data_IF_993318788717
#
_entry.id   IF_993318788717
#
_cell.length_a   1.000
_cell.length_b   1.000
_cell.length_c   1.000
_cell.angle_alpha   90.00
_cell.angle_beta   90.00
_cell.angle_gamma   90.00
#
_symmetry.space_group_name_H-M   'P 1'
#
loop_
_entity.id
_entity.type
_entity.pdbx_description
1 polymer ?
#
# COMPACT_ATOMS: atom_id res chain seq x y z
N UNK A 1 -5.14 24.12 58.73
CA UNK A 1 -4.11 23.43 58.27
C UNK A 1 -3.82 23.88 56.58
N UNK A 2 -2.86 24.02 56.61
CA UNK A 2 -1.98 24.89 55.20
C UNK A 2 -1.30 24.08 54.64
N UNK A 3 -1.78 23.33 53.51
CA UNK A 3 -1.28 22.58 52.73
C UNK A 3 -0.16 23.48 51.60
N UNK A 4 1.32 23.56 51.95
CA UNK A 4 2.21 24.08 51.18
C UNK A 4 2.48 23.61 49.77
N UNK A 5 1.69 24.64 49.10
CA UNK A 5 1.68 25.07 47.64
C UNK A 5 2.92 24.47 46.80
N UNK A 6 4.09 24.59 47.36
CA UNK A 6 5.56 24.46 47.10
C UNK A 6 5.42 22.82 46.54
N UNK A 7 5.12 22.11 47.36
CA UNK A 7 4.92 20.72 47.30
C UNK A 7 4.38 19.70 45.69
N UNK A 8 3.13 21.00 45.68
CA UNK A 8 2.46 20.42 44.27
C UNK A 8 2.46 20.82 43.20
N UNK A 9 3.59 21.51 42.75
CA UNK A 9 3.91 22.33 41.89
C UNK A 9 5.28 21.56 41.64
N UNK A 10 5.93 20.93 42.36
CA UNK A 10 6.95 20.58 42.10
C UNK A 10 6.81 18.98 41.72
N UNK A 11 5.71 18.36 41.93
CA UNK A 11 5.16 17.03 41.57
C UNK A 11 4.53 17.16 40.31
N UNK A 12 3.62 18.07 39.63
CA UNK A 12 3.70 18.55 38.70
C UNK A 12 4.05 18.53 37.56
N UNK A 13 5.22 18.82 37.71
CA UNK A 13 6.54 19.26 36.43
C UNK A 13 6.96 17.86 36.68
N UNK A 14 7.36 16.97 37.40
CA UNK A 14 7.65 15.43 37.18
C UNK A 14 6.82 14.75 36.49
N UNK A 15 5.65 15.08 36.55
CA UNK A 15 4.47 14.34 35.52
C UNK A 15 4.48 14.27 34.21
N UNK A 16 4.63 15.87 34.36
CA UNK A 16 4.43 16.41 32.64
C UNK A 16 5.29 16.48 32.34
N UNK A 17 6.94 15.80 32.32
CA UNK A 17 7.82 15.66 31.88
C UNK A 17 7.67 14.24 31.76
N UNK A 18 7.71 13.55 32.68
CA UNK A 18 7.80 11.97 32.40
C UNK A 18 6.95 11.79 31.31
N UNK A 19 5.06 12.48 31.43
CA UNK A 19 4.25 11.95 30.47
C UNK A 19 4.54 12.76 28.67
N UNK A 20 4.93 13.43 28.77
CA UNK A 20 6.06 13.86 27.52
C UNK A 20 6.89 12.89 26.77
N UNK A 21 8.24 12.27 27.74
CA UNK A 21 9.12 11.49 27.52
C UNK A 21 8.44 10.31 26.93
N UNK A 22 6.84 9.19 27.61
CA UNK A 22 6.64 8.42 27.83
C UNK A 22 6.16 8.75 26.27
N UNK A 23 5.16 9.73 25.80
CA UNK A 23 4.26 10.15 24.45
C UNK A 23 5.03 10.04 23.41
N UNK A 24 6.62 10.58 23.68
CA UNK A 24 7.45 10.74 22.23
C UNK A 24 8.00 9.32 22.67
N UNK A 25 8.45 8.50 23.05
CA UNK A 25 9.04 6.98 22.80
C UNK A 25 7.94 6.33 22.26
N UNK A 26 6.40 5.97 22.29
CA UNK A 26 5.70 5.93 21.58
C UNK A 26 5.31 6.29 20.18
N UNK A 27 5.54 7.74 19.66
CA UNK A 27 5.60 7.84 18.47
C UNK A 27 6.57 8.19 17.42
N UNK A 28 8.18 7.78 18.44
CA UNK A 28 9.56 7.74 18.09
C UNK A 28 9.42 6.39 17.11
N UNK A 29 8.68 4.83 18.23
CA UNK A 29 8.76 3.65 17.53
C UNK A 29 7.63 3.51 16.80
N UNK A 30 6.20 4.48 16.45
CA UNK A 30 5.49 3.99 15.21
C UNK A 30 5.89 4.57 14.11
N UNK A 31 7.45 5.50 14.19
CA UNK A 31 8.19 6.01 12.87
C UNK A 31 9.30 4.48 12.60
N UNK A 32 9.48 4.02 13.74
CA UNK A 32 10.30 3.11 13.83
C UNK A 32 10.01 1.84 12.89
N UNK A 33 10.68 2.12 11.58
CA UNK A 33 10.43 1.10 10.53
C UNK A 33 9.44 0.41 10.07
N UNK A 34 8.66 1.58 8.96
CA UNK A 34 7.51 0.53 7.81
C UNK A 34 8.78 -0.99 6.84
N UNK A 35 8.00 -1.84 7.28
CA UNK A 35 9.22 -2.58 6.39
C UNK A 35 9.15 -2.44 5.10
N UNK A 36 10.68 -3.25 4.58
CA UNK A 36 11.35 -2.51 3.51
C UNK A 36 9.93 -3.14 2.34
N UNK A 37 10.30 -2.73 1.31
CA UNK A 37 9.57 -2.93 0.02
C UNK A 37 9.56 -4.29 -0.19
N UNK A 38 8.61 -5.24 -0.22
CA UNK A 38 8.19 -6.21 -0.57
C UNK A 38 8.66 -6.21 -2.18
N UNK A 39 9.63 -7.24 -2.70
CA UNK A 39 10.10 -6.97 -3.97
C UNK A 39 10.30 -8.68 -4.22
N UNK A 40 9.42 -9.17 -5.26
CA UNK A 40 9.96 -10.25 -6.02
C UNK A 40 9.86 -10.38 -7.56
N UNK A 41 11.21 -11.27 -8.04
CA UNK A 41 10.86 -11.74 -9.60
C UNK A 41 11.08 -13.24 -9.96
N UNK A 42 10.08 -13.38 -10.71
CA UNK A 42 9.92 -15.15 -10.86
C UNK A 42 11.55 -15.67 -11.41
N UNK A 43 12.23 -16.91 -11.09
CA UNK A 43 13.41 -17.44 -11.34
C UNK A 43 13.27 -17.87 -12.76
N UNK A 44 12.18 -18.02 -13.11
CA UNK A 44 11.79 -18.91 -14.58
C UNK A 44 11.24 -17.40 -15.73
N UNK A 45 11.44 -16.24 -14.96
CA UNK A 45 11.44 -14.70 -15.84
C UNK A 45 11.73 -14.96 -17.18
N UNK A 46 11.03 -15.04 -18.58
CA UNK A 46 11.84 -14.78 -20.22
C UNK A 46 12.90 -13.51 -20.07
N UNK A 47 12.02 -12.78 -19.16
CA UNK A 47 13.22 -10.77 -19.30
C UNK A 47 14.10 -11.75 -17.58
N UNK A 48 15.42 -11.28 -17.86
CA UNK A 48 16.43 -10.72 -16.37
C UNK A 48 16.19 -10.16 -15.79
N UNK A 49 16.25 -10.45 -14.49
CA UNK A 49 15.91 -10.07 -12.92
C UNK A 49 16.67 -8.47 -13.35
N UNK A 50 17.79 -7.98 -13.73
CA UNK A 50 18.59 -6.62 -13.44
C UNK A 50 17.90 -5.83 -14.59
N UNK A 51 17.31 -6.30 -15.63
CA UNK A 51 16.22 -5.92 -16.64
C UNK A 51 14.65 -5.33 -15.63
N UNK A 52 14.25 -6.11 -15.33
CA UNK A 52 13.00 -5.64 -14.78
C UNK A 52 13.12 -4.98 -13.80
N UNK A 53 14.28 -5.18 -13.55
CA UNK A 53 14.47 -4.02 -11.82
C UNK A 53 14.67 -2.88 -12.38
N UNK A 54 15.34 -2.61 -13.24
CA UNK A 54 16.28 -1.24 -13.94
C UNK A 54 14.48 -0.97 -14.18
N UNK A 55 13.32 -1.36 -14.92
CA UNK A 55 12.21 -0.80 -15.43
C UNK A 55 11.54 -0.50 -14.04
N UNK A 56 11.28 -1.43 -13.39
CA UNK A 56 10.67 -1.34 -12.27
C UNK A 56 10.39 0.01 -11.05
N UNK A 57 11.74 -0.35 -10.56
CA UNK A 57 12.68 0.73 -9.55
C UNK A 57 12.34 2.00 -9.45
N UNK A 58 12.28 2.86 -10.73
CA UNK A 58 12.21 4.21 -11.33
C UNK A 58 10.57 4.25 -10.86
N UNK A 59 9.63 3.33 -10.87
CA UNK A 59 8.56 4.19 -10.64
C UNK A 59 7.89 4.08 -8.89
N UNK A 60 8.68 3.82 -8.04
CA UNK A 60 8.66 3.57 -6.62
C UNK A 60 10.02 4.73 -6.12
N UNK A 61 11.19 4.99 -7.05
CA UNK A 61 12.27 5.96 -6.27
C UNK A 61 12.06 7.17 -6.88
N UNK A 62 11.71 7.38 -7.53
CA UNK A 62 11.48 8.68 -8.87
C UNK A 62 10.62 9.52 -8.19
N UNK A 63 10.28 11.09 -7.72
CA UNK A 63 9.51 11.74 -6.64
C UNK A 63 8.80 12.34 -8.01
N UNK A 64 9.29 12.27 -9.35
CA UNK A 64 8.29 12.44 -10.53
C UNK A 64 7.17 11.43 -11.07
N UNK A 65 7.08 10.52 -10.37
CA UNK A 65 6.28 9.44 -10.84
C UNK A 65 5.42 9.57 -9.68
N UNK A 66 5.27 10.53 -8.57
CA UNK A 66 3.98 10.22 -7.44
C UNK A 66 4.53 8.94 -6.73
N UNK A 67 3.54 8.51 -5.66
CA UNK A 67 3.51 7.42 -4.76
C UNK A 67 2.97 6.54 -5.11
N UNK A 68 3.82 5.24 -5.58
CA UNK A 68 3.57 3.71 -6.25
C UNK A 68 3.47 2.97 -4.94
N UNK A 69 1.97 2.50 -4.88
CA UNK A 69 1.60 1.53 -3.78
C UNK A 69 2.00 0.05 -4.23
N UNK A 70 1.89 -0.40 -5.30
CA UNK A 70 2.13 -1.74 -5.60
C UNK A 70 1.85 -1.45 -7.49
N UNK A 71 3.07 -3.08 -7.56
CA UNK A 71 3.16 -2.82 -9.29
C UNK A 71 3.27 -4.17 -9.14
N UNK A 72 2.62 -5.09 -10.53
CA UNK A 72 2.74 -6.48 -10.62
C UNK A 72 2.76 -6.96 -11.95
N UNK A 73 3.37 -7.41 -12.47
CA UNK A 73 3.72 -7.56 -14.00
C UNK A 73 3.40 -9.06 -14.33
N UNK A 74 2.62 -9.58 -15.34
CA UNK A 74 2.50 -10.72 -15.90
C UNK A 74 2.52 -10.84 -17.02
N UNK A 75 2.62 -12.49 -17.49
CA UNK A 75 2.84 -13.13 -18.89
C UNK A 75 2.63 -14.45 -18.56
N UNK A 76 1.95 -14.72 -19.75
CA UNK A 76 0.92 -16.38 -20.08
C UNK A 76 0.88 -16.71 -18.42
N UNK A 77 0.04 -15.74 -18.03
CA UNK A 77 -0.92 -15.99 -16.72
C UNK A 77 -0.06 -16.23 -15.77
N UNK A 78 1.26 -15.97 -16.05
CA UNK A 78 2.11 -15.95 -14.34
C UNK A 78 2.33 -14.75 -14.23
N UNK A 79 2.48 -14.60 -13.11
CA UNK A 79 3.37 -13.29 -12.63
C UNK A 79 5.12 -13.40 -11.87
N UNK A 80 5.49 -12.44 -13.29
CA UNK A 80 7.17 -12.77 -13.64
C UNK A 80 7.70 -11.48 -12.38
N UNK A 81 7.27 -10.36 -11.91
CA UNK A 81 7.39 -9.46 -10.65
C UNK A 81 6.63 -8.37 -10.41
N UNK A 82 6.87 -8.52 -9.08
CA UNK A 82 5.39 -7.82 -8.14
C UNK A 82 6.90 -7.11 -7.67
N UNK A 83 6.63 -5.22 -7.36
CA UNK A 83 7.01 -4.93 -6.19
C UNK A 83 6.01 -3.85 -5.31
N UNK A 84 6.20 -4.02 -3.92
CA UNK A 84 5.13 -2.98 -3.27
C UNK A 84 6.05 -2.34 -1.84
N UNK A 85 5.02 -0.97 -2.10
CA UNK A 85 5.69 0.10 -1.44
C UNK A 85 5.73 -0.38 0.25
N UNK A 86 6.50 0.28 1.11
CA UNK A 86 6.50 -0.10 2.40
C UNK A 86 5.05 0.15 3.21
N UNK A 87 4.46 -0.83 4.39
CA UNK A 87 3.30 -1.54 4.72
C UNK A 87 2.39 -1.56 3.61
N UNK A 88 2.67 -2.42 2.40
CA UNK A 88 1.78 -2.74 1.20
C UNK A 88 2.61 -4.25 1.11
N UNK A 89 1.37 -5.38 0.63
CA UNK A 89 1.21 -6.33 0.15
C UNK A 89 0.03 -7.25 -0.88
N UNK A 90 0.83 -8.04 -1.30
CA UNK A 90 0.09 -9.17 -2.02
C UNK A 90 -1.34 -8.99 -1.83
N UNK A 91 -1.80 -9.06 -0.31
CA UNK A 91 -3.21 -9.25 0.40
C UNK A 91 -4.01 -7.64 0.65
N UNK A 92 -2.87 -6.39 0.44
CA UNK A 92 -3.60 -5.06 0.60
C UNK A 92 -4.59 -4.80 -0.44
N UNK A 93 -5.93 -4.87 0.22
CA UNK A 93 -6.85 -4.29 -1.25
C UNK A 93 -6.23 -2.74 -1.14
N UNK A 94 -6.16 -2.78 -2.76
CA UNK A 94 -6.09 -0.93 -3.04
C UNK A 94 -7.68 -0.58 -3.96
N UNK A 95 -8.01 0.87 -3.79
CA UNK A 95 -9.38 1.17 -4.50
C UNK A 95 -8.81 0.88 -5.76
N UNK A 96 -9.84 0.42 -6.60
CA UNK A 96 -9.89 0.01 -8.21
C UNK A 96 -9.60 1.41 -9.29
N UNK A 97 -10.53 2.06 -8.52
CA UNK A 97 -11.11 3.74 -9.30
C UNK A 97 -11.36 3.31 -10.45
N UNK A 98 -11.28 3.72 -11.84
CA UNK A 98 -11.87 3.37 -13.13
C UNK A 98 -11.35 1.51 -13.50
N UNK A 99 -10.33 1.09 -12.75
CA UNK A 99 -9.94 -0.62 -13.21
C UNK A 99 -11.42 -1.72 -13.44
N UNK A 100 -11.94 -0.73 -12.31
CA UNK A 100 -13.30 -1.82 -11.93
C UNK A 100 -14.21 -1.82 -13.30
N UNK A 101 -14.48 -0.91 -14.35
CA UNK A 101 -14.77 -0.76 -15.15
C UNK A 101 -14.50 -2.12 -16.78
N UNK A 102 -13.09 -2.49 -16.41
CA UNK A 102 -13.11 -3.48 -16.89
C UNK A 102 -12.88 -4.56 -16.59
N UNK A 103 -13.03 -4.91 -14.97
CA UNK A 103 -13.88 -6.12 -14.69
C UNK A 103 -15.65 -6.04 -15.02
N UNK A 104 -16.37 -5.35 -14.85
CA UNK A 104 -17.63 -5.10 -15.66
C UNK A 104 -17.40 -5.45 -16.76
N UNK A 105 -16.55 -4.80 -17.80
CA UNK A 105 -16.97 -5.48 -18.78
C UNK A 105 -16.13 -6.47 -19.38
N UNK A 106 -15.38 -7.47 -18.49
CA UNK A 106 -15.35 -8.79 -18.74
C UNK A 106 -16.86 -9.66 -18.24
N UNK A 107 -17.43 -9.42 -17.35
CA UNK A 107 -18.66 -9.61 -16.90
C UNK A 107 -19.70 -9.80 -17.65
N UNK A 108 -20.05 -8.20 -18.43
CA UNK A 108 -20.63 -7.99 -19.70
C UNK A 108 -20.35 -9.17 -20.77
N UNK A 109 -19.52 -8.91 -21.25
CA UNK A 109 -18.90 -10.22 -22.12
C UNK A 109 -19.21 -11.78 -22.19
N UNK A 110 -19.25 -12.20 -20.67
CA UNK A 110 -19.49 -13.56 -20.25
C UNK A 110 -21.20 -13.51 -20.71
N UNK A 111 -21.79 -12.68 -20.15
CA UNK A 111 -23.32 -12.84 -20.82
C UNK A 111 -23.47 -12.60 -22.28
N UNK A 112 -22.78 -12.01 -23.05
CA UNK A 112 -22.87 -11.66 -24.28
C UNK A 112 -22.65 -13.54 -24.64
N UNK A 113 -21.07 -13.95 -24.06
CA UNK A 113 -20.87 -14.90 -24.97
C UNK A 113 -22.11 -16.02 -24.34
N UNK A 114 -22.56 -16.60 -22.88
CA UNK A 114 -23.86 -17.28 -22.86
C UNK A 114 -25.03 -16.98 -23.84
N UNK A 115 -24.95 -15.92 -24.18
CA UNK A 115 -26.38 -15.28 -24.97
C UNK A 115 -27.86 -14.93 -24.24
N UNK A 116 -27.40 -14.45 -22.36
CA UNK A 116 -27.99 -13.61 -21.83
C UNK A 116 -28.16 -12.14 -22.03
N UNK A 117 -27.09 -11.59 -22.86
CA UNK A 117 -27.29 -9.82 -23.32
C UNK A 117 -27.07 -9.82 -24.40
N UNK A 118 -27.36 -9.03 -25.27
CA UNK A 118 -26.94 -8.35 -26.50
C UNK A 118 -27.15 -6.87 -26.68
N UNK A 119 -25.89 -6.96 -26.95
CA UNK A 119 -25.22 -5.41 -27.09
C UNK A 119 -25.92 -4.31 -27.77
N UNK A 120 -26.44 -4.95 -28.69
CA UNK A 120 -27.43 -4.15 -30.03
C UNK A 120 -28.83 -3.68 -29.60
N UNK A 121 -29.34 -4.62 -28.06
CA UNK A 121 -30.51 -4.28 -28.19
C UNK A 121 -30.58 -2.94 -27.07
N UNK A 122 -31.71 -2.36 -27.38
CA UNK A 122 -32.53 -1.47 -26.47
C UNK A 122 -32.00 -1.37 -25.05
N UNK A 123 -31.39 -0.91 -24.07
CA UNK A 123 -31.49 -0.91 -22.86
C UNK A 123 -32.80 -1.26 -22.39
N UNK A 124 -33.07 -2.02 -21.03
CA UNK A 124 -34.75 -1.84 -20.86
C UNK A 124 -35.23 -1.13 -20.09
#
# INVERSE_FOLDING_TARGET
MQIESRIVKRLGWGAGIAALVVAGSFAGRAAQQAPAPLYAVASDAVVGESALRAAIDPLFDEDQMGQTRALLVMRDGKVIAERYAPGFGPDTKLLSWSMAKSVTAVLVGLMVADGRLALDAPVP
#
